data_IF_606475789396
#
_entry.id   IF_606475789396
#
_cell.length_a   1.000
_cell.length_b   1.000
_cell.length_c   1.000
_cell.angle_alpha   90.00
_cell.angle_beta   90.00
_cell.angle_gamma   90.00
#
_symmetry.space_group_name_H-M   'P 1'
#
loop_
_entity.id
_entity.type
_entity.pdbx_description
1 polymer ?
#
# COMPACT_ATOMS: atom_id res chain seq x y z
N UNK A 1 -5.29 1.21 -5.48
CA UNK A 1 -6.92 1.43 -5.37
C UNK A 1 -6.65 3.70 -5.30
N UNK A 2 -7.05 3.89 -5.57
CA UNK A 2 -7.55 5.66 -5.00
C UNK A 2 -9.21 5.59 -4.85
N UNK A 3 -9.26 6.52 -3.62
CA UNK A 3 -10.21 6.63 -3.16
C UNK A 3 -10.58 8.06 -3.07
N UNK A 4 -12.28 8.82 -3.25
CA UNK A 4 -12.55 9.67 -2.46
C UNK A 4 -12.89 10.04 -1.66
N UNK A 5 -12.30 11.28 -0.91
CA UNK A 5 -13.29 11.30 0.48
C UNK A 5 -14.25 12.54 0.70
N UNK A 6 -15.62 11.03 0.93
CA UNK A 6 -16.49 12.09 1.38
C UNK A 6 -16.64 12.65 2.95
N UNK A 7 -16.69 13.85 3.49
CA UNK A 7 -17.33 14.16 4.38
C UNK A 7 -18.12 15.38 4.78
N UNK A 8 -18.65 15.35 5.64
CA UNK A 8 -19.81 16.67 6.27
C UNK A 8 -19.07 17.62 6.89
N UNK A 9 -18.52 18.91 6.07
CA UNK A 9 -17.86 19.90 6.39
C UNK A 9 -19.33 20.67 7.31
N UNK A 10 -18.73 21.20 8.83
CA UNK A 10 -19.18 22.73 9.61
C UNK A 10 -18.55 23.53 9.74
N UNK A 11 -19.33 24.31 8.94
CA UNK A 11 -18.60 25.99 9.61
C UNK A 11 -18.95 26.24 11.27
N UNK A 12 -17.69 26.95 11.42
CA UNK A 12 -17.99 27.22 12.88
C UNK A 12 -19.29 28.77 13.38
N UNK A 13 -19.77 28.33 14.19
CA UNK A 13 -20.86 29.04 14.32
C UNK A 13 -21.90 28.78 13.87
N UNK A 14 -22.28 28.18 12.35
CA UNK A 14 -23.38 27.88 11.65
C UNK A 14 -24.29 26.14 12.00
N UNK A 15 -24.98 26.48 12.03
CA UNK A 15 -25.28 25.21 12.29
C UNK A 15 -25.69 24.03 11.02
N UNK A 16 -25.52 24.90 9.95
CA UNK A 16 -25.60 24.03 8.84
C UNK A 16 -24.13 23.30 8.47
N UNK A 17 -24.09 22.56 7.53
CA UNK A 17 -23.52 21.40 7.40
C UNK A 17 -23.14 21.08 5.10
N UNK A 18 -22.41 20.63 5.00
CA UNK A 18 -21.95 20.92 3.55
C UNK A 18 -21.20 19.67 3.63
N UNK A 19 -21.54 18.68 2.10
CA UNK A 19 -20.89 17.66 1.99
C UNK A 19 -20.05 17.93 1.12
N UNK A 20 -18.80 17.31 1.39
CA UNK A 20 -17.58 17.91 0.51
C UNK A 20 -16.57 16.89 -0.12
N UNK A 21 -16.59 16.51 -1.35
CA UNK A 21 -15.89 15.04 -1.62
C UNK A 21 -14.66 15.47 -2.58
N UNK A 22 -13.41 14.93 -2.48
CA UNK A 22 -12.25 15.26 -2.65
C UNK A 22 -12.14 14.63 -3.99
N UNK A 23 -11.29 15.08 -4.95
CA UNK A 23 -10.89 14.43 -6.14
C UNK A 23 -10.12 13.22 -5.83
N UNK A 24 -10.03 11.72 -6.19
CA UNK A 24 -9.56 10.86 -5.84
C UNK A 24 -7.98 10.62 -5.47
N UNK A 25 -7.82 9.92 -4.73
CA UNK A 25 -5.79 9.86 -4.35
C UNK A 25 -5.47 8.41 -4.12
N UNK A 26 -4.67 8.37 -3.67
CA UNK A 26 -3.75 6.88 -3.85
C UNK A 26 -4.24 6.56 -2.15
N UNK A 27 -4.90 5.32 -1.90
CA UNK A 27 -5.08 5.02 -0.67
C UNK A 27 -4.44 4.73 0.20
N UNK A 28 -3.12 4.45 0.22
CA UNK A 28 -1.64 5.13 1.00
C UNK A 28 -1.54 6.09 1.70
N UNK A 29 -2.01 7.25 0.96
CA UNK A 29 -2.26 8.64 1.39
C UNK A 29 -3.33 9.21 2.36
N UNK A 30 -4.89 7.98 1.89
CA UNK A 30 -5.91 8.55 2.69
C UNK A 30 -6.23 8.90 4.52
N UNK A 31 -5.17 8.05 4.62
CA UNK A 31 -5.44 8.00 6.15
C UNK A 31 -4.77 9.12 6.26
N UNK A 32 -3.55 9.40 5.50
CA UNK A 32 -2.87 10.99 6.71
C UNK A 32 -3.36 11.72 6.18
N UNK A 33 -4.15 12.06 5.02
CA UNK A 33 -4.79 13.30 4.78
C UNK A 33 -5.94 13.09 5.67
N UNK A 34 -7.04 12.58 6.15
CA UNK A 34 -7.93 12.11 7.13
C UNK A 34 -7.57 12.46 8.42
N UNK A 35 -6.77 12.40 8.76
CA UNK A 35 -5.63 12.57 10.25
C UNK A 35 -5.08 13.64 10.22
N UNK A 36 -5.29 15.12 9.41
CA UNK A 36 -4.68 15.85 9.30
C UNK A 36 -6.27 16.67 9.58
N UNK A 37 -7.33 16.22 8.81
CA UNK A 37 -8.68 16.97 8.59
C UNK A 37 -9.40 16.89 9.99
N UNK A 38 -8.79 15.83 10.72
CA UNK A 38 -9.76 15.72 12.06
C UNK A 38 -9.27 16.39 12.91
N UNK A 39 -7.55 16.74 12.92
CA UNK A 39 -7.39 17.91 13.58
C UNK A 39 -7.83 18.88 13.62
N UNK A 40 -8.73 19.61 12.90
CA UNK A 40 -9.79 20.74 12.81
C UNK A 40 -10.75 20.84 13.53
N UNK A 41 -11.24 19.46 13.90
CA UNK A 41 -12.27 19.39 15.27
C UNK A 41 -13.55 19.42 13.82
N UNK A 42 -13.90 19.68 12.29
CA UNK A 42 -14.87 20.34 11.85
C UNK A 42 -15.32 18.98 11.13
N UNK A 43 -14.71 18.18 10.93
CA UNK A 43 -14.88 16.51 9.86
C UNK A 43 -15.80 16.23 10.76
N UNK A 44 -17.07 16.15 10.55
CA UNK A 44 -18.27 14.00 10.65
C UNK A 44 -18.16 13.83 9.41
N UNK A 45 -18.76 12.58 9.64
CA UNK A 45 -19.16 11.69 9.10
C UNK A 45 -18.93 11.67 7.58
N UNK A 46 -17.56 10.54 8.34
CA UNK A 46 -16.68 10.50 6.63
C UNK A 46 -16.38 8.76 6.73
N UNK A 47 -16.44 8.97 5.17
CA UNK A 47 -17.14 8.15 4.19
C UNK A 47 -15.98 7.89 2.95
N UNK A 48 -15.66 6.92 2.52
CA UNK A 48 -14.52 6.95 1.33
C UNK A 48 -14.91 6.09 0.23
N UNK A 49 -15.24 7.11 -0.98
CA UNK A 49 -15.62 6.10 -2.37
C UNK A 49 -14.38 5.63 -3.26
N UNK A 50 -14.65 4.84 -3.28
CA UNK A 50 -13.58 3.70 -4.70
C UNK A 50 -14.25 4.03 -6.15
N UNK A 51 -13.17 3.80 -7.04
CA UNK A 51 -13.47 3.73 -8.40
C UNK A 51 -14.45 3.42 -8.64
N UNK A 52 -15.11 2.67 -8.12
CA UNK A 52 -16.34 1.93 -8.61
C UNK A 52 -17.56 2.38 -7.87
N UNK A 53 -17.61 3.36 -7.12
CA UNK A 53 -18.84 3.47 -6.37
C UNK A 53 -18.51 3.09 -4.72
N UNK A 54 -18.19 2.11 -4.91
CA UNK A 54 -18.31 1.49 -3.59
C UNK A 54 -17.83 1.84 -2.13
N UNK A 55 -18.52 2.43 -1.26
CA UNK A 55 -18.04 3.11 0.28
C UNK A 55 -17.66 1.89 1.07
N UNK A 56 -16.41 2.32 1.81
CA UNK A 56 -15.31 2.61 2.66
C UNK A 56 -15.23 3.04 3.95
N UNK A 57 -15.43 2.49 5.10
CA UNK A 57 -15.20 2.86 6.01
C UNK A 57 -13.42 2.73 6.45
N UNK A 58 -13.41 3.76 7.91
CA UNK A 58 -11.67 4.10 8.11
C UNK A 58 -11.39 2.45 8.47
N UNK A 59 -11.92 1.41 9.45
CA UNK A 59 -11.21 0.23 9.08
C UNK A 59 -11.30 -0.32 8.44
N UNK A 60 -12.22 -0.10 7.43
CA UNK A 60 -12.01 -1.24 6.06
C UNK A 60 -10.98 -0.90 4.86
N UNK A 61 -9.93 0.78 5.06
CA UNK A 61 -8.93 1.10 4.46
C UNK A 61 -7.89 0.24 5.31
N UNK A 62 -8.00 0.59 6.71
CA UNK A 62 -6.69 0.22 7.67
C UNK A 62 -6.45 -1.26 7.40
N UNK A 63 -7.61 -2.07 7.47
CA UNK A 63 -7.68 -3.89 6.85
C UNK A 63 -6.84 -3.88 5.99
N UNK A 64 -7.18 -2.91 4.62
CA UNK A 64 -6.95 -3.59 3.35
C UNK A 64 -5.46 -3.19 3.02
N UNK A 65 -4.75 -1.55 3.98
CA UNK A 65 -3.85 -1.21 3.73
C UNK A 65 -2.50 -2.49 4.65
N UNK A 66 -3.22 -3.06 5.49
CA UNK A 66 -2.63 -4.21 6.74
C UNK A 66 -2.71 -5.58 5.92
N UNK A 67 -3.62 -5.48 5.22
CA UNK A 67 -2.98 -6.39 3.99
C UNK A 67 -2.20 -6.67 2.97
N UNK A 68 -2.01 -4.87 2.13
CA UNK A 68 -1.15 -4.86 1.85
C UNK A 68 0.25 -5.12 2.09
N UNK A 69 0.41 -4.56 3.33
CA UNK A 69 1.72 -4.75 4.31
C UNK A 69 2.24 -6.15 4.19
N UNK A 70 1.21 -7.81 4.03
CA UNK A 70 1.52 -8.63 4.41
C UNK A 70 1.75 -9.46 3.24
N UNK A 71 1.71 -9.17 1.92
CA UNK A 71 2.14 -9.27 0.69
C UNK A 71 3.91 -9.02 0.83
N UNK A 72 4.72 -10.00 -0.29
CA UNK A 72 5.71 -9.57 -0.87
C UNK A 72 6.02 -8.28 -1.41
N UNK A 73 6.77 -7.60 -1.00
CA UNK A 73 6.82 -6.42 -2.15
C UNK A 73 8.24 -5.69 -2.40
N UNK A 74 8.30 -4.92 -3.20
CA UNK A 74 9.57 -4.41 -3.56
C UNK A 74 10.11 -5.73 -4.58
N UNK A 75 10.20 -6.56 -4.88
CA UNK A 75 11.25 -7.74 -5.42
C UNK A 75 12.03 -7.64 -6.20
N UNK A 76 12.93 -7.96 -5.91
CA UNK A 76 14.48 -7.73 -7.07
C UNK A 76 15.24 -9.20 -6.75
N UNK A 77 15.14 -9.84 -8.43
CA UNK A 77 15.82 -10.69 -8.29
C UNK A 77 17.04 -11.27 -9.49
N UNK A 78 18.32 -11.45 -9.06
CA UNK A 78 19.51 -11.63 -9.68
C UNK A 78 19.48 -13.31 -9.66
N UNK A 79 20.46 -13.69 -10.90
CA UNK A 79 20.59 -14.58 -11.81
C UNK A 79 22.24 -14.61 -12.06
N UNK A 80 22.70 -15.96 -11.59
CA UNK A 80 24.45 -15.94 -11.93
C UNK A 80 24.51 -17.01 -12.17
N UNK A 81 25.25 -17.30 -13.48
CA UNK A 81 25.98 -18.41 -13.96
C UNK A 81 27.42 -18.60 -14.32
N UNK A 82 27.90 -19.68 -14.02
CA UNK A 82 29.42 -19.63 -14.66
C UNK A 82 29.66 -21.40 -14.93
N UNK A 83 30.67 -21.24 -15.86
CA UNK A 83 31.14 -22.72 -16.44
C UNK A 83 32.41 -22.48 -16.19
N UNK A 84 32.89 -23.78 -15.87
CA UNK A 84 34.12 -24.60 -15.65
C UNK A 84 34.68 -25.56 -16.88
N UNK A 85 35.59 -24.57 -18.23
CA UNK A 85 36.42 -25.64 -18.57
C UNK A 85 36.88 -26.95 -18.25
N UNK A 86 37.65 -26.87 -17.24
CA UNK A 86 38.69 -28.05 -16.77
C UNK A 86 37.45 -28.90 -16.39
N UNK A 87 36.74 -28.64 -15.52
CA UNK A 87 35.92 -29.29 -14.99
C UNK A 87 34.94 -30.35 -15.84
N UNK A 88 34.97 -29.79 -16.88
CA UNK A 88 32.98 -29.34 -17.79
C UNK A 88 32.22 -29.83 -17.24
N UNK A 89 31.90 -28.45 -15.45
CA UNK A 89 30.81 -28.72 -14.72
C UNK A 89 30.32 -27.10 -15.23
N UNK A 90 28.97 -27.10 -14.76
CA UNK A 90 27.89 -25.47 -14.49
C UNK A 90 27.69 -25.27 -13.07
N UNK A 91 27.54 -24.17 -12.72
CA UNK A 91 26.73 -23.47 -11.50
C UNK A 91 25.87 -22.66 -12.18
N UNK A 92 25.10 -22.46 -11.38
CA UNK A 92 23.45 -21.46 -11.46
C UNK A 92 23.34 -21.17 -9.79
N UNK A 93 22.97 -19.90 -10.09
CA UNK A 93 22.56 -18.98 -8.64
C UNK A 93 21.49 -18.29 -9.15
N UNK A 94 20.62 -18.29 -8.45
CA UNK A 94 19.66 -17.19 -8.57
C UNK A 94 19.63 -16.45 -6.37
N UNK A 95 19.32 -15.36 -6.48
CA UNK A 95 18.56 -14.77 -5.16
C UNK A 95 17.43 -13.62 -5.40
N UNK A 96 16.40 -13.75 -4.47
CA UNK A 96 15.31 -12.98 -4.57
C UNK A 96 15.39 -12.07 -3.03
N UNK A 97 15.14 -10.71 -3.66
CA UNK A 97 15.39 -9.83 -2.22
C UNK A 97 13.47 -9.47 -2.38
N UNK A 98 13.43 -9.08 -1.34
CA UNK A 98 11.81 -9.01 -1.02
C UNK A 98 11.41 -7.98 0.20
N UNK A 99 10.91 -7.12 0.51
CA UNK A 99 9.85 -6.64 1.10
C UNK A 99 8.40 -7.44 1.77
N UNK A 100 8.34 -8.08 2.95
CA UNK A 100 7.18 -8.16 4.17
C UNK A 100 6.83 -7.76 5.29
N UNK A 101 5.90 -7.28 5.78
CA UNK A 101 5.30 -6.79 7.21
C UNK A 101 6.80 -6.02 7.73
N UNK A 102 7.44 -4.89 7.01
CA UNK A 102 8.37 -3.71 7.10
C UNK A 102 9.88 -4.56 7.23
N UNK A 103 9.62 -5.86 7.06
CA UNK A 103 11.18 -6.69 7.13
C UNK A 103 11.85 -7.06 5.72
N UNK A 104 13.06 -6.75 5.68
CA UNK A 104 13.79 -7.19 4.15
C UNK A 104 13.77 -9.07 4.39
N UNK A 105 13.65 -9.55 3.10
CA UNK A 105 13.61 -10.77 3.41
C UNK A 105 14.93 -11.38 2.01
N UNK A 106 15.48 -12.42 1.84
CA UNK A 106 16.17 -13.31 1.34
C UNK A 106 16.08 -14.35 0.98
N UNK A 107 15.87 -14.73 -0.52
CA UNK A 107 16.10 -16.36 -0.63
C UNK A 107 16.42 -16.89 -1.21
N UNK A 108 17.79 -17.67 -1.16
CA UNK A 108 18.87 -17.73 -2.27
C UNK A 108 18.47 -19.36 -2.72
N UNK A 109 18.72 -19.95 -3.85
CA UNK A 109 19.40 -21.54 -4.37
C UNK A 109 20.51 -21.33 -5.32
N UNK A 110 21.15 -22.04 -4.99
CA UNK A 110 22.40 -22.46 -6.01
C UNK A 110 22.26 -23.79 -6.49
N UNK A 111 22.29 -24.02 -7.77
CA UNK A 111 22.49 -25.31 -8.28
C UNK A 111 24.24 -25.92 -9.21
N UNK A 112 24.68 -26.85 -9.08
CA UNK A 112 25.52 -27.61 -9.33
C UNK A 112 25.37 -28.21 -10.58
N UNK A 113 25.70 -28.36 -11.87
CA UNK A 113 25.05 -28.88 -12.66
C UNK A 113 26.49 -29.70 -13.89
#
# INVERSE_FOLDING_TARGET
MNLSIEWTYRIPGDPRTVTLISNPIPVAHVLTVLKDMEKTGRVKNIEFIDEKGAYWTKKEIEKYLKSLETEPHEVIAYFDGGFNKEKNSAGLGGVIYFEKNHRSYRLRKNLYL
#
